data_IF_787732511259
#
_entry.id   IF_787732511259
#
_cell.length_a   1.000
_cell.length_b   1.000
_cell.length_c   1.000
_cell.angle_alpha   90.00
_cell.angle_beta   90.00
_cell.angle_gamma   90.00
#
_symmetry.space_group_name_H-M   'P 1'
#
loop_
_entity.id
_entity.type
_entity.pdbx_description
1 polymer ?
#
# COMPACT_ATOMS: atom_id res chain seq x y z
N UNK A 1 22.39 46.29 -29.85
CA UNK A 1 23.38 46.79 -30.07
C UNK A 1 23.01 48.09 -29.91
N UNK A 2 23.84 49.20 -28.81
CA UNK A 2 23.86 50.64 -28.77
C UNK A 2 22.19 51.21 -28.37
N UNK A 3 21.87 52.29 -27.44
CA UNK A 3 22.41 52.75 -26.73
C UNK A 3 21.35 54.01 -26.23
N UNK A 4 21.36 54.19 -24.77
CA UNK A 4 22.03 54.25 -23.51
C UNK A 4 21.18 54.89 -22.28
N UNK A 5 22.24 54.12 -21.26
CA UNK A 5 21.64 54.91 -20.04
C UNK A 5 22.67 55.90 -18.84
N UNK A 6 21.39 56.55 -17.80
CA UNK A 6 22.31 57.26 -16.83
C UNK A 6 21.08 58.36 -16.31
N UNK A 7 21.20 58.88 -15.38
CA UNK A 7 21.49 58.24 -14.03
C UNK A 7 20.87 58.56 -13.20
N UNK A 8 20.66 58.18 -11.72
CA UNK A 8 19.64 58.72 -10.96
C UNK A 8 20.63 60.27 -9.86
N UNK A 9 19.71 60.88 -9.71
CA UNK A 9 19.24 61.97 -8.54
C UNK A 9 18.65 61.53 -7.46
N UNK A 10 18.72 61.18 -6.27
CA UNK A 10 18.10 61.39 -5.05
C UNK A 10 18.20 62.40 -4.02
N UNK A 11 17.51 62.89 -3.52
CA UNK A 11 16.93 63.61 -2.26
C UNK A 11 15.69 63.87 -1.55
N UNK A 12 15.81 63.53 -0.14
CA UNK A 12 14.72 62.89 0.57
C UNK A 12 14.85 64.41 1.49
N UNK A 13 13.75 64.89 2.27
CA UNK A 13 12.98 64.91 3.62
C UNK A 13 11.94 65.81 3.88
N UNK A 14 11.16 65.19 4.52
CA UNK A 14 10.50 65.48 5.97
C UNK A 14 9.82 66.83 6.10
N UNK A 15 8.42 66.65 6.00
CA UNK A 15 7.76 66.66 8.06
C UNK A 15 6.19 66.06 7.88
N UNK A 16 6.01 65.81 9.23
CA UNK A 16 4.89 65.38 9.81
C UNK A 16 3.78 66.38 9.66
N UNK A 17 2.40 65.96 9.86
CA UNK A 17 1.81 64.96 10.59
C UNK A 17 -0.05 65.03 10.69
N UNK A 18 -0.51 63.66 11.23
CA UNK A 18 -1.73 63.78 11.47
C UNK A 18 -2.83 64.14 11.17
N UNK A 19 -3.50 63.06 10.69
CA UNK A 19 -5.62 62.56 10.68
C UNK A 19 -5.79 61.13 11.62
N UNK A 20 -6.33 61.04 11.94
CA UNK A 20 -7.10 60.22 13.26
C UNK A 20 -7.47 58.86 12.51
N UNK A 21 -6.87 57.68 13.84
CA UNK A 21 -7.79 56.72 14.37
C UNK A 21 -8.78 55.87 13.64
N UNK A 22 -8.80 54.88 13.16
CA UNK A 22 -10.01 53.89 12.85
C UNK A 22 -9.60 52.96 14.22
N UNK A 23 -11.09 52.65 14.37
CA UNK A 23 -11.62 51.80 15.31
C UNK A 23 -11.90 50.73 15.29
N UNK A 24 -11.22 49.76 16.52
CA UNK A 24 -11.34 47.90 16.48
C UNK A 24 -11.33 47.64 17.85
N UNK A 25 -12.72 46.85 17.78
CA UNK A 25 -13.03 46.36 19.24
C UNK A 25 -11.70 45.48 19.23
N UNK A 26 -11.13 45.40 20.66
CA UNK A 26 -10.67 44.56 21.20
C UNK A 26 -11.28 43.39 22.19
N UNK A 27 -11.08 42.35 21.57
CA UNK A 27 -11.57 41.47 22.80
C UNK A 27 -10.78 41.07 23.44
N UNK A 28 -10.29 41.57 24.67
CA UNK A 28 -9.56 41.16 25.83
C UNK A 28 -9.86 39.76 26.20
N UNK A 29 -9.54 38.65 25.54
CA UNK A 29 -9.00 37.19 26.22
C UNK A 29 -8.35 37.57 27.60
N UNK A 30 -9.08 37.12 28.55
CA UNK A 30 -7.82 36.94 29.60
C UNK A 30 -6.85 35.84 29.97
N UNK A 31 -5.72 35.96 29.61
CA UNK A 31 -4.61 35.04 29.54
C UNK A 31 -4.86 34.46 30.86
N UNK A 32 -5.34 33.24 31.25
CA UNK A 32 -4.94 32.77 32.05
C UNK A 32 -3.71 31.62 31.82
N UNK A 33 -2.52 32.10 32.61
CA UNK A 33 -1.73 31.23 32.83
C UNK A 33 -1.47 30.05 32.83
N UNK A 34 -1.80 29.03 32.20
CA UNK A 34 -1.55 27.58 31.97
C UNK A 34 -0.29 27.59 31.31
N UNK A 35 0.85 27.64 30.87
CA UNK A 35 1.56 27.13 29.74
C UNK A 35 1.51 25.78 29.26
N UNK A 36 1.11 24.81 28.93
CA UNK A 36 0.92 23.57 28.53
C UNK A 36 2.04 23.20 27.56
N UNK A 37 3.39 22.52 27.83
CA UNK A 37 4.35 22.67 26.88
C UNK A 37 3.66 21.85 25.53
N UNK A 38 4.01 22.30 24.38
CA UNK A 38 3.38 22.22 23.45
C UNK A 38 4.08 20.74 23.01
N UNK A 39 3.65 20.07 22.60
CA UNK A 39 4.02 18.24 22.11
C UNK A 39 4.57 18.77 20.70
N UNK A 40 4.80 19.79 19.84
CA UNK A 40 5.66 20.02 19.02
C UNK A 40 7.10 20.91 19.48
N UNK A 41 7.26 20.15 20.32
CA UNK A 41 8.90 20.70 20.70
C UNK A 41 9.49 20.61 19.35
N UNK A 42 11.16 21.21 19.19
CA UNK A 42 11.88 21.27 18.53
C UNK A 42 13.18 20.47 18.39
N UNK A 43 13.01 19.41 19.64
CA UNK A 43 13.89 18.01 19.77
C UNK A 43 13.51 17.45 18.79
N UNK A 44 12.06 17.26 18.11
CA UNK A 44 11.13 16.10 17.90
C UNK A 44 10.64 16.69 16.53
N UNK A 45 11.25 15.56 15.17
CA UNK A 45 10.51 15.16 14.05
C UNK A 45 9.16 14.59 13.97
N UNK A 46 7.97 15.46 14.26
CA UNK A 46 7.10 14.60 14.36
C UNK A 46 5.92 14.78 13.19
N UNK A 47 5.23 13.14 12.24
CA UNK A 47 4.46 14.03 11.33
C UNK A 47 2.88 13.53 11.83
N UNK A 48 2.27 15.01 11.45
CA UNK A 48 1.12 14.98 11.86
C UNK A 48 0.25 14.73 10.72
N UNK A 49 -0.71 14.09 10.52
CA UNK A 49 -1.65 13.93 9.37
C UNK A 49 -3.27 14.81 9.83
N UNK A 50 -3.71 15.47 9.25
CA UNK A 50 -5.18 16.76 9.40
C UNK A 50 -6.23 15.84 9.83
N UNK A 51 -7.62 16.65 10.82
CA UNK A 51 -8.29 16.45 10.32
C UNK A 51 -8.98 14.70 11.54
N UNK A 52 -10.71 14.69 11.91
CA UNK A 52 -11.23 15.77 12.38
C UNK A 52 -11.64 15.23 14.10
N UNK A 53 -11.91 16.05 15.03
CA UNK A 53 -12.15 16.30 16.21
C UNK A 53 -12.47 15.15 16.99
N UNK A 54 -12.99 14.01 16.96
CA UNK A 54 -13.54 12.60 17.37
C UNK A 54 -12.91 11.19 17.25
N UNK A 55 -11.89 11.02 16.83
CA UNK A 55 -11.92 9.92 16.09
C UNK A 55 -10.22 10.14 15.83
N UNK A 56 -9.14 10.58 16.46
CA UNK A 56 -8.18 10.48 16.21
C UNK A 56 -6.82 9.92 16.19
N UNK A 57 -7.25 8.85 16.76
CA UNK A 57 -6.03 7.28 16.95
C UNK A 57 -7.27 6.41 17.60
N UNK A 58 -6.22 5.22 16.78
CA UNK A 58 -6.64 4.25 17.57
C UNK A 58 -5.84 4.09 19.42
N UNK A 59 -6.53 4.92 20.18
CA UNK A 59 -6.18 4.44 21.26
C UNK A 59 -7.23 3.19 21.99
N UNK A 60 -6.27 2.67 23.20
CA UNK A 60 -6.45 1.58 23.71
C UNK A 60 -6.67 1.93 25.04
N UNK A 61 -7.91 1.27 25.96
CA UNK A 61 -7.66 1.39 27.34
C UNK A 61 -6.87 0.37 27.92
N UNK A 62 -6.40 0.73 28.67
CA UNK A 62 -5.45 -0.28 29.81
C UNK A 62 -6.37 -0.84 30.81
N UNK A 63 -5.99 -2.25 31.32
CA UNK A 63 -6.08 -2.86 32.33
C UNK A 63 -5.87 -1.95 33.79
N UNK A 64 -5.47 -1.14 33.55
CA UNK A 64 -5.08 0.04 34.91
C UNK A 64 -5.89 1.02 34.52
N UNK A 65 -6.76 1.51 33.76
CA UNK A 65 -7.82 1.88 33.52
C UNK A 65 -7.26 3.65 32.79
N UNK A 66 -6.12 3.70 32.29
CA UNK A 66 -5.34 5.11 31.58
C UNK A 66 -5.44 4.25 29.64
N UNK A 67 -5.51 5.40 29.51
CA UNK A 67 -5.52 5.57 28.05
C UNK A 67 -4.20 5.54 27.33
N UNK A 68 -4.12 4.78 26.37
CA UNK A 68 -2.95 4.77 25.55
C UNK A 68 -2.57 5.35 24.39
N UNK A 69 -1.85 5.89 23.74
CA UNK A 69 -1.89 6.46 22.02
C UNK A 69 -0.64 6.09 22.08
N UNK A 70 0.15 5.77 20.14
CA UNK A 70 1.28 5.91 20.20
C UNK A 70 1.24 6.83 18.76
N UNK A 71 2.72 7.72 19.26
CA UNK A 71 2.87 8.93 17.82
C UNK A 71 4.31 8.44 17.60
N UNK A 72 3.91 8.49 15.89
CA UNK A 72 5.40 8.56 15.43
C UNK A 72 6.00 9.69 15.24
N UNK A 73 7.49 8.81 15.89
CA UNK A 73 8.59 10.42 15.98
C UNK A 73 9.85 9.49 15.08
N UNK A 74 10.59 10.60 14.39
CA UNK A 74 12.33 10.28 14.94
C UNK A 74 13.36 11.21 15.66
N UNK A 75 14.00 10.00 16.22
CA UNK A 75 14.80 10.62 17.71
C UNK A 75 16.33 10.12 17.37
N UNK A 76 17.31 11.18 16.58
CA UNK A 76 18.87 10.67 16.22
C UNK A 76 18.73 9.96 15.09
N UNK A 77 17.85 9.65 13.82
CA UNK A 77 17.88 8.87 12.76
C UNK A 77 17.12 7.16 13.72
N UNK A 78 16.90 7.36 15.28
CA UNK A 78 16.07 5.99 15.73
C UNK A 78 14.36 6.56 14.87
N UNK A 79 13.18 5.73 14.75
CA UNK A 79 11.96 5.89 14.32
C UNK A 79 11.64 4.97 16.04
N UNK A 80 10.37 5.71 16.16
CA UNK A 80 9.76 5.53 17.70
C UNK A 80 8.17 5.25 17.63
N UNK A 81 7.77 4.53 17.90
CA UNK A 81 6.78 4.63 18.60
C UNK A 81 6.17 5.56 19.97
N UNK A 82 6.47 6.87 20.16
CA UNK A 82 6.47 7.84 21.16
C UNK A 82 5.18 7.30 22.15
N UNK A 83 5.23 6.40 23.07
CA UNK A 83 3.75 6.09 23.81
C UNK A 83 3.31 7.41 24.80
N UNK A 84 1.86 7.96 25.34
CA UNK A 84 1.24 8.70 26.04
C UNK A 84 -0.10 7.86 26.71
N UNK A 85 0.25 8.54 27.60
CA UNK A 85 -1.26 7.85 29.18
C UNK A 85 -1.63 9.45 28.91
N UNK A 86 -3.26 8.42 29.38
CA UNK A 86 -4.61 9.96 29.56
C UNK A 86 -5.52 8.72 30.66
N UNK A 87 -6.00 9.63 31.67
CA UNK A 87 -6.99 9.31 32.24
C UNK A 87 -8.36 9.82 31.79
N UNK A 88 -8.33 10.84 30.92
CA UNK A 88 -9.49 11.64 30.71
C UNK A 88 -9.69 11.67 28.82
N UNK A 89 -9.07 11.27 28.59
CA UNK A 89 -8.76 11.71 26.98
C UNK A 89 -7.73 12.95 26.49
N UNK A 90 -7.84 13.67 27.36
CA UNK A 90 -7.41 15.31 26.94
C UNK A 90 -6.19 15.78 27.63
N UNK A 91 -5.75 15.01 29.05
CA UNK A 91 -4.29 15.63 29.24
C UNK A 91 -3.46 14.36 29.17
N UNK A 92 -2.10 14.39 28.33
CA UNK A 92 -1.64 13.16 28.06
C UNK A 92 -0.41 13.61 28.52
N UNK A 93 0.48 12.68 29.16
CA UNK A 93 1.49 12.41 29.85
C UNK A 93 2.08 11.59 28.72
N UNK A 94 3.45 12.05 27.98
CA UNK A 94 4.94 10.57 27.83
C UNK A 94 5.09 9.78 28.58
N UNK A 95 5.15 8.57 28.47
CA UNK A 95 6.11 7.69 29.30
C UNK A 95 7.44 7.69 28.82
N UNK A 96 7.95 7.12 30.09
CA UNK A 96 9.54 7.45 30.09
C UNK A 96 9.77 6.11 28.91
N UNK A 97 9.52 5.62 28.14
CA UNK A 97 9.92 4.55 27.37
C UNK A 97 9.03 4.84 26.11
N UNK A 98 9.55 4.46 24.83
CA UNK A 98 8.58 4.43 23.94
C UNK A 98 7.89 2.76 23.83
N UNK A 99 6.65 3.02 22.81
CA UNK A 99 6.28 1.56 22.88
C UNK A 99 7.13 0.88 21.78
N UNK A 100 7.65 1.14 21.49
CA UNK A 100 8.82 0.47 20.33
C UNK A 100 9.82 1.36 19.97
N UNK A 101 10.91 0.85 19.48
CA UNK A 101 12.17 2.20 19.61
C UNK A 101 13.13 1.05 18.04
N UNK A 102 13.60 1.69 16.96
CA UNK A 102 14.62 0.71 16.15
C UNK A 102 15.89 1.73 16.20
N UNK A 103 17.18 0.98 15.44
CA UNK A 103 18.11 1.90 15.77
C UNK A 103 18.27 3.22 13.96
N UNK A 104 17.49 2.34 12.81
CA UNK A 104 18.47 3.25 11.47
C UNK A 104 16.91 3.17 10.78
N UNK A 105 15.82 3.75 11.07
CA UNK A 105 14.59 3.26 10.18
C UNK A 105 14.28 4.50 10.09
N UNK A 106 14.63 5.83 10.45
CA UNK A 106 14.29 6.97 10.05
C UNK A 106 13.21 7.22 10.64
N UNK A 107 12.09 8.13 9.90
CA UNK A 107 10.96 8.81 10.51
C UNK A 107 9.83 7.92 10.28
N UNK A 108 9.03 7.61 11.84
CA UNK A 108 7.81 6.92 11.74
C UNK A 108 6.49 7.80 11.54
N UNK A 109 5.79 7.60 10.65
CA UNK A 109 4.30 8.56 10.22
C UNK A 109 3.62 7.29 10.43
N UNK A 110 2.09 7.78 10.44
CA UNK A 110 1.35 7.21 10.53
C UNK A 110 0.76 5.84 11.34
N UNK A 111 1.86 5.64 12.73
CA UNK A 111 1.75 4.41 13.71
C UNK A 111 0.31 3.77 13.60
N UNK A 112 -0.21 2.32 13.64
CA UNK A 112 -1.19 1.61 13.88
C UNK A 112 -0.68 0.68 14.95
N UNK A 113 -1.44 0.27 15.93
CA UNK A 113 -1.24 -0.40 16.93
C UNK A 113 -2.39 -1.33 17.85
N UNK A 114 -2.42 -2.61 17.19
CA UNK A 114 -3.79 -3.84 17.40
C UNK A 114 -3.54 -4.65 17.86
N UNK A 115 -4.54 -6.10 18.13
CA UNK A 115 -4.57 -6.85 18.26
C UNK A 115 -5.49 -7.65 17.22
N UNK A 116 -5.18 -8.72 16.46
CA UNK A 116 -5.56 -9.78 16.71
C UNK A 116 -5.82 -10.83 17.21
N UNK A 117 -7.16 -12.00 17.24
CA UNK A 117 -6.96 -12.90 17.45
C UNK A 117 -6.76 -14.25 17.02
N UNK A 118 -5.97 -15.53 16.97
CA UNK A 118 -6.25 -16.82 15.92
C UNK A 118 -6.06 -17.86 17.16
N UNK A 119 -5.11 -18.62 16.78
CA UNK A 119 -4.55 -19.59 17.94
C UNK A 119 -4.20 -19.03 19.19
N UNK A 120 -3.46 -17.91 19.02
CA UNK A 120 -2.83 -17.18 19.90
C UNK A 120 -3.05 -16.25 19.41
N UNK A 121 -3.40 -14.65 20.49
CA UNK A 121 -3.44 -13.39 20.04
C UNK A 121 -1.77 -12.77 20.18
N UNK A 122 -2.11 -11.74 18.47
CA UNK A 122 -0.61 -11.35 17.91
C UNK A 122 -1.12 -10.09 18.02
N UNK A 123 -0.01 -9.19 18.63
CA UNK A 123 -0.18 -7.49 18.45
C UNK A 123 1.05 -7.13 16.94
N UNK A 124 0.18 -6.27 16.47
CA UNK A 124 0.58 -5.58 14.85
C UNK A 124 0.53 -4.01 15.82
N UNK A 125 2.29 -3.90 14.97
CA UNK A 125 2.83 -2.81 14.94
C UNK A 125 3.03 -2.08 13.29
N UNK A 126 2.09 -1.06 13.62
CA UNK A 126 2.53 -1.08 12.06
C UNK A 126 2.82 0.90 11.92
N UNK A 127 3.41 1.41 11.16
CA UNK A 127 4.57 2.23 10.95
C UNK A 127 3.95 2.55 9.15
N UNK A 128 4.23 3.69 9.00
CA UNK A 128 4.70 4.57 7.48
C UNK A 128 5.84 4.75 7.70
N UNK A 129 7.13 4.44 6.53
CA UNK A 129 8.40 4.92 6.66
C UNK A 129 8.53 6.14 5.62
N UNK A 130 8.90 6.99 6.38
CA UNK A 130 9.25 8.42 5.42
C UNK A 130 10.08 8.11 4.14
N UNK A 131 11.53 7.43 4.37
CA UNK A 131 12.64 7.34 3.73
C UNK A 131 12.17 5.72 2.62
N UNK A 132 11.19 5.15 2.57
CA UNK A 132 11.31 4.04 1.62
C UNK A 132 9.61 4.72 1.08
N UNK A 133 8.81 5.26 1.86
CA UNK A 133 7.70 5.41 1.23
C UNK A 133 6.86 4.35 1.20
N UNK A 134 7.07 3.35 2.15
CA UNK A 134 6.56 2.30 2.44
C UNK A 134 5.65 1.59 3.78
N UNK A 135 4.23 1.39 4.06
CA UNK A 135 3.60 0.44 5.24
C UNK A 135 4.37 -0.53 5.63
N UNK A 136 5.03 -0.47 6.71
CA UNK A 136 5.55 -2.13 7.28
C UNK A 136 4.64 -2.05 8.47
N UNK A 137 5.19 -3.44 8.83
CA UNK A 137 4.60 -3.96 10.17
C UNK A 137 5.48 -4.99 10.74
N UNK A 138 5.40 -4.95 11.90
CA UNK A 138 5.38 -5.99 13.02
C UNK A 138 4.69 -6.91 13.77
N UNK A 139 4.82 -8.49 13.45
CA UNK A 139 3.92 -9.11 14.34
C UNK A 139 4.60 -9.47 15.73
N UNK A 140 4.01 -9.39 16.96
CA UNK A 140 4.58 -9.63 18.49
C UNK A 140 3.40 -9.97 19.60
N UNK A 141 4.19 -9.78 20.92
CA UNK A 141 3.55 -9.78 21.93
C UNK A 141 3.51 -8.27 22.77
N UNK A 142 2.97 -7.60 23.52
CA UNK A 142 2.45 -6.69 24.15
C UNK A 142 2.69 -6.84 25.83
N UNK A 143 3.33 -6.50 26.23
CA UNK A 143 3.65 -6.39 27.80
C UNK A 143 2.95 -5.04 28.49
N UNK A 144 1.75 -5.02 28.93
CA UNK A 144 0.71 -4.45 28.93
C UNK A 144 1.59 -3.41 30.31
N UNK A 145 1.62 -4.48 31.49
CA UNK A 145 2.30 -3.94 32.70
C UNK A 145 3.55 -2.96 32.47
N UNK A 146 4.29 -3.58 31.42
CA UNK A 146 5.28 -2.43 30.91
C UNK A 146 5.29 -1.20 29.76
N UNK A 147 4.18 -1.60 29.45
CA UNK A 147 3.69 -0.96 28.06
C UNK A 147 4.79 -1.06 27.33
N UNK A 148 4.90 -2.59 26.92
CA UNK A 148 6.36 -2.82 25.68
C UNK A 148 5.64 -3.61 24.63
N UNK A 149 5.88 -3.40 23.32
CA UNK A 149 5.84 -4.09 22.35
C UNK A 149 7.22 -4.86 22.14
N UNK A 150 7.18 -6.57 21.95
CA UNK A 150 7.95 -7.38 21.53
C UNK A 150 8.23 -7.85 20.13
N UNK A 151 8.23 -7.67 19.57
CA UNK A 151 8.52 -8.62 17.74
C UNK A 151 8.78 -9.70 17.78
N UNK A 152 8.45 -10.47 17.11
CA UNK A 152 8.67 -11.79 17.06
C UNK A 152 9.65 -12.06 16.32
N UNK A 153 9.86 -11.10 15.23
CA UNK A 153 11.42 -11.15 14.80
C UNK A 153 12.41 -9.52 15.11
N UNK A 154 13.46 -10.01 16.03
CA UNK A 154 13.98 -9.27 16.68
C UNK A 154 15.07 -8.25 15.57
N UNK A 155 14.93 -8.59 14.46
CA UNK A 155 16.19 -8.36 13.28
C UNK A 155 15.91 -6.54 13.20
N UNK A 156 16.73 -5.67 13.47
CA UNK A 156 16.90 -3.84 13.87
C UNK A 156 16.75 -3.52 12.03
N UNK A 157 16.30 -4.38 11.18
CA UNK A 157 16.75 -4.20 9.65
C UNK A 157 15.31 -4.20 9.07
N UNK A 158 14.90 -2.76 8.64
CA UNK A 158 13.68 -2.41 8.14
C UNK A 158 13.23 -2.90 7.04
N UNK A 159 14.16 -3.30 5.98
CA UNK A 159 14.43 -3.93 4.44
C UNK A 159 13.64 -5.43 4.57
N UNK A 160 13.50 -6.42 5.68
CA UNK A 160 13.30 -7.21 5.78
C UNK A 160 11.52 -7.14 6.74
N UNK A 161 11.54 -6.73 7.41
CA UNK A 161 9.83 -6.05 7.89
C UNK A 161 8.91 -6.21 6.72
N UNK A 162 7.25 -7.05 7.24
CA UNK A 162 6.27 -7.13 6.58
C UNK A 162 5.64 -6.05 6.00
N UNK A 163 5.12 -5.86 4.75
CA UNK A 163 4.48 -4.91 4.31
C UNK A 163 2.82 -5.04 4.13
N UNK A 164 1.60 -4.60 4.17
CA UNK A 164 0.19 -4.64 4.04
C UNK A 164 0.61 -4.80 2.05
N UNK A 165 1.33 -3.95 1.64
CA UNK A 165 1.54 -4.04 0.29
C UNK A 165 2.80 -3.56 -0.22
N UNK A 166 3.19 -4.57 -1.34
CA UNK A 166 4.57 -4.62 -1.72
C UNK A 166 4.43 -2.95 -3.00
N UNK A 167 3.72 -2.37 -3.35
CA UNK A 167 3.34 -1.59 -4.18
C UNK A 167 3.16 0.39 -3.99
N UNK A 168 2.27 0.64 -4.69
CA UNK A 168 1.82 2.26 -3.74
C UNK A 168 0.71 2.21 -2.70
N UNK A 169 1.05 2.27 -2.03
CA UNK A 169 0.12 2.32 -0.64
C UNK A 169 0.96 2.59 0.82
N UNK A 170 0.62 3.64 0.92
CA UNK A 170 1.24 4.52 2.21
C UNK A 170 -0.13 5.28 2.82
N UNK A 171 0.40 5.61 4.28
CA UNK A 171 -0.53 6.10 5.46
C UNK A 171 -1.68 5.94 5.78
N UNK A 172 -0.95 3.93 5.92
CA UNK A 172 -2.37 3.49 5.47
C UNK A 172 -3.09 2.92 7.60
N UNK A 173 -4.28 3.33 7.76
CA UNK A 173 -4.98 3.12 9.20
C UNK A 173 -5.90 2.05 9.06
N UNK A 174 -6.19 1.50 10.16
CA UNK A 174 -6.71 0.36 10.31
C UNK A 174 -8.47 0.65 11.74
N UNK A 175 -9.79 0.53 11.67
CA UNK A 175 -10.47 0.38 12.37
C UNK A 175 -10.99 -1.07 12.68
N UNK A 176 -12.07 -0.94 13.87
CA UNK A 176 -13.09 -2.13 14.20
C UNK A 176 -14.32 -2.03 13.78
N UNK A 177 -14.47 -2.51 12.87
CA UNK A 177 -15.59 -2.65 12.32
C UNK A 177 -16.79 -3.55 13.56
N UNK A 178 -17.21 -3.15 14.53
CA UNK A 178 -18.05 -3.50 15.61
C UNK A 178 -19.24 -4.08 15.32
N UNK A 179 -19.94 -3.81 14.31
CA UNK A 179 -21.17 -4.15 13.67
C UNK A 179 -20.94 -5.30 12.92
N UNK A 180 -19.61 -5.70 11.79
CA UNK A 180 -19.38 -6.82 11.17
C UNK A 180 -18.30 -7.60 11.99
N UNK A 181 -17.74 -7.29 13.42
CA UNK A 181 -16.99 -7.98 13.78
C UNK A 181 -15.34 -8.19 13.16
N UNK A 182 -15.10 -7.22 12.18
CA UNK A 182 -13.41 -7.23 11.55
C UNK A 182 -13.08 -6.15 11.66
N UNK A 183 -11.59 -6.31 11.49
CA UNK A 183 -10.88 -5.12 11.19
C UNK A 183 -10.61 -4.49 9.52
N UNK A 184 -10.98 -3.30 9.47
CA UNK A 184 -11.00 -3.09 8.22
C UNK A 184 -9.70 -1.65 7.98
N UNK A 185 -8.86 -2.00 7.22
CA UNK A 185 -7.65 -1.43 6.69
C UNK A 185 -8.00 -0.44 5.61
N UNK A 186 -7.61 0.87 5.83
CA UNK A 186 -7.97 1.87 4.51
C UNK A 186 -6.25 1.84 4.36
N UNK A 187 -5.79 2.56 3.00
CA UNK A 187 -4.60 2.99 2.26
C UNK A 187 -4.75 4.33 1.67
N UNK A 188 -3.90 4.72 1.33
CA UNK A 188 -3.61 6.56 0.86
C UNK A 188 -2.85 5.72 -0.49
N UNK A 189 -3.10 6.31 -1.75
CA UNK A 189 -2.50 5.41 -3.13
C UNK A 189 -2.21 6.87 -4.23
N UNK A 190 -1.02 7.17 -3.47
CA UNK A 190 -0.87 8.57 -4.41
C UNK A 190 -1.07 8.27 -6.24
N UNK A 191 -0.52 8.96 -6.80
CA UNK A 191 -0.36 8.84 -7.95
C UNK A 191 0.95 8.52 -8.79
N UNK A 192 1.25 8.11 -10.11
CA UNK A 192 2.17 7.98 -10.58
C UNK A 192 2.41 8.44 -12.20
N UNK A 193 1.38 9.44 -12.58
CA UNK A 193 1.87 10.29 -13.08
C UNK A 193 2.53 11.37 -13.03
N UNK A 194 2.50 12.97 -13.62
CA UNK A 194 3.52 13.73 -13.09
C UNK A 194 2.39 15.06 -12.51
N UNK A 195 3.02 16.00 -11.74
CA UNK A 195 2.66 17.32 -11.71
C UNK A 195 1.40 18.01 -11.80
N UNK A 196 2.13 17.96 -13.55
CA UNK A 196 0.92 18.59 -14.60
C UNK A 196 -0.52 18.12 -14.92
N UNK A 197 0.02 16.60 -15.24
CA UNK A 197 -1.16 16.25 -15.22
C UNK A 197 -2.36 15.85 -13.95
N UNK A 198 -2.10 16.19 -12.86
CA UNK A 198 -2.52 16.12 -11.52
C UNK A 198 -3.33 17.39 -11.64
N UNK A 199 -2.80 18.50 -12.11
CA UNK A 199 -3.44 19.87 -12.50
C UNK A 199 -4.13 20.23 -13.26
N UNK A 200 -4.12 18.99 -14.37
CA UNK A 200 -4.61 19.08 -15.58
C UNK A 200 -5.55 18.73 -15.63
N UNK A 201 -5.74 17.28 -14.72
CA UNK A 201 -7.45 16.40 -14.45
C UNK A 201 -7.70 17.10 -12.77
N UNK A 202 -7.21 18.01 -12.33
CA UNK A 202 -8.22 18.72 -10.84
C UNK A 202 -8.38 17.83 -10.30
N UNK A 203 -7.44 16.82 -9.88
CA UNK A 203 -7.54 15.88 -8.62
C UNK A 203 -6.31 15.28 -8.79
N UNK A 204 -5.93 14.17 -7.40
CA UNK A 204 -5.11 13.77 -7.09
C UNK A 204 -4.61 13.24 -6.01
N UNK A 205 -4.35 11.49 -6.03
CA UNK A 205 -4.19 10.58 -5.21
C UNK A 205 -5.91 10.33 -4.89
N UNK A 206 -5.89 8.45 -4.52
CA UNK A 206 -6.97 7.93 -4.39
C UNK A 206 -6.98 7.45 -3.06
N UNK A 207 -8.01 6.25 -2.60
CA UNK A 207 -8.13 5.24 -1.31
C UNK A 207 -8.15 3.88 -2.30
N UNK A 208 -7.04 2.94 -1.69
CA UNK A 208 -7.54 1.67 -1.87
C UNK A 208 -9.05 1.28 -1.41
N UNK A 209 -9.31 0.37 -1.95
CA UNK A 209 -10.89 -0.61 -2.26
C UNK A 209 -10.57 -0.65 -0.47
N UNK A 210 -11.08 -0.48 0.62
CA UNK A 210 -11.04 -1.51 2.38
C UNK A 210 -10.84 -2.67 2.33
N UNK A 211 -9.74 -3.28 2.90
CA UNK A 211 -9.59 -4.54 2.97
C UNK A 211 -10.06 -5.10 4.75
N UNK A 212 -10.44 -6.43 5.11
CA UNK A 212 -10.52 -7.03 6.03
C UNK A 212 -9.26 -7.19 6.52
N UNK A 213 -8.42 -7.03 7.31
CA UNK A 213 -7.01 -7.60 7.73
C UNK A 213 -7.58 -8.89 8.91
N UNK A 214 -6.99 -9.87 8.31
CA UNK A 214 -6.77 -10.92 9.73
C UNK A 214 -5.04 -11.69 9.84
N UNK A 215 -5.33 -12.70 10.91
CA UNK A 215 -3.87 -13.02 10.98
C UNK A 215 -4.05 -14.87 9.84
N UNK A 216 -2.78 -14.79 9.24
CA UNK A 216 -2.65 -15.95 8.61
C UNK A 216 -2.50 -17.41 9.93
N UNK A 217 -3.49 -18.57 9.36
CA UNK A 217 -3.30 -19.69 10.41
C UNK A 217 -1.75 -20.05 10.64
N UNK A 218 -0.30 -19.70 9.70
CA UNK A 218 0.71 -19.57 10.16
C UNK A 218 0.85 -18.92 11.43
N UNK A 219 0.60 -17.68 11.73
CA UNK A 219 0.38 -16.64 12.57
C UNK A 219 1.73 -15.94 12.00
N UNK A 220 2.46 -16.14 11.43
CA UNK A 220 3.71 -15.27 10.65
C UNK A 220 3.72 -13.58 9.73
N UNK A 221 2.40 -13.90 9.49
CA UNK A 221 1.72 -12.59 8.36
C UNK A 221 0.41 -12.53 8.18
N UNK A 222 0.05 -11.44 8.34
CA UNK A 222 -1.02 -10.87 7.81
C UNK A 222 -2.24 -10.79 6.76
N UNK A 223 -2.90 -11.54 6.13
CA UNK A 223 -3.71 -11.74 5.14
C UNK A 223 -4.62 -10.58 5.01
N UNK A 224 -4.78 -9.98 3.92
CA UNK A 224 -6.04 -9.00 3.06
C UNK A 224 -6.71 -9.64 2.15
N UNK A 225 -8.28 -9.24 2.18
CA UNK A 225 -8.96 -9.60 1.55
C UNK A 225 -10.04 -8.24 1.16
N UNK A 226 -10.44 -7.93 -0.03
CA UNK A 226 -11.11 -6.60 -0.42
C UNK A 226 -12.71 -6.97 0.63
N UNK A 227 -13.17 -5.88 1.19
CA UNK A 227 -14.78 -6.23 1.82
C UNK A 227 -15.51 -6.88 0.91
N UNK A 228 -16.57 -7.62 1.87
CA UNK A 228 -17.69 -8.53 0.71
C UNK A 228 -18.43 -7.32 0.29
N UNK A 229 -18.85 -6.13 0.48
CA UNK A 229 -19.54 -5.60 0.31
C UNK A 229 -19.17 -4.74 -0.96
N UNK A 230 -17.76 -5.00 -1.66
CA UNK A 230 -17.31 -4.76 -2.99
C UNK A 230 -18.58 -5.43 -3.87
N UNK A 231 -18.74 -6.98 -3.68
CA UNK A 231 -19.20 -7.77 -4.29
C UNK A 231 -20.52 -7.40 -4.94
N UNK A 232 -21.19 -6.43 -4.17
CA UNK A 232 -22.58 -5.91 -4.73
C UNK A 232 -22.43 -4.97 -5.84
N UNK A 233 -21.17 -4.59 -6.60
CA UNK A 233 -21.21 -4.22 -7.53
C UNK A 233 -20.92 -4.74 -8.83
N UNK A 234 -20.50 -6.04 -8.19
CA UNK A 234 -20.63 -7.22 -9.93
C UNK A 234 -21.96 -7.38 -10.00
N UNK A 235 -21.56 -7.32 -11.79
CA UNK A 235 -22.52 -7.40 -12.75
C UNK A 235 -22.79 -8.83 -13.65
N UNK A 236 -22.72 -8.69 -14.58
CA UNK A 236 -22.14 -10.14 -15.63
C UNK A 236 -20.95 -10.51 -15.32
N UNK A 237 -21.25 -11.76 -14.92
CA UNK A 237 -20.18 -12.91 -14.61
C UNK A 237 -19.26 -13.74 -15.74
N UNK A 238 -18.40 -13.84 -16.19
CA UNK A 238 -18.05 -14.59 -17.22
C UNK A 238 -17.20 -15.61 -16.35
N UNK A 239 -17.38 -17.03 -16.85
CA UNK A 239 -16.60 -18.10 -16.02
C UNK A 239 -15.87 -19.20 -17.19
N UNK A 240 -14.82 -18.97 -17.03
CA UNK A 240 -13.65 -19.58 -18.02
C UNK A 240 -12.73 -21.27 -16.79
N UNK A 241 -13.09 -22.45 -17.70
CA UNK A 241 -12.47 -23.52 -17.01
C UNK A 241 -11.83 -24.62 -17.92
N UNK A 242 -10.79 -25.08 -17.34
CA UNK A 242 -10.36 -26.00 -18.21
C UNK A 242 -9.12 -25.79 -18.84
N UNK A 243 -8.44 -24.49 -19.39
CA UNK A 243 -8.06 -23.61 -19.92
C UNK A 243 -6.47 -23.99 -19.60
N UNK A 244 -5.72 -24.90 -20.80
CA UNK A 244 -4.12 -25.36 -20.80
C UNK A 244 -3.55 -23.92 -21.57
N UNK A 245 -2.52 -23.06 -20.65
CA UNK A 245 -1.78 -22.60 -21.41
C UNK A 245 -0.63 -22.91 -21.42
N UNK A 246 0.23 -22.65 -22.75
CA UNK A 246 1.54 -23.53 -23.11
C UNK A 246 2.21 -22.09 -23.26
N UNK A 247 3.74 -22.35 -23.93
CA UNK A 247 4.95 -21.33 -24.12
C UNK A 247 4.22 -20.37 -25.14
N UNK A 248 4.05 -19.21 -24.59
CA UNK A 248 3.50 -17.90 -25.58
C UNK A 248 2.10 -17.70 -25.97
N UNK A 249 1.08 -18.49 -25.14
CA UNK A 249 -0.26 -18.04 -25.16
C UNK A 249 -0.44 -17.39 -24.53
N UNK A 250 -1.22 -16.09 -25.20
CA UNK A 250 -2.03 -15.21 -24.55
C UNK A 250 -3.61 -15.66 -24.78
N UNK A 251 -5.05 -15.74 -23.77
CA UNK A 251 -5.90 -16.19 -24.38
C UNK A 251 -6.51 -14.83 -23.31
N UNK A 252 -7.81 -14.31 -24.46
CA UNK A 252 -8.35 -12.72 -24.12
C UNK A 252 -9.51 -13.28 -23.08
N UNK A 253 -10.14 -12.58 -21.99
CA UNK A 253 -11.14 -12.90 -21.61
C UNK A 253 -12.30 -11.81 -22.24
N UNK A 254 -12.99 -12.83 -23.18
CA UNK A 254 -13.88 -12.23 -24.29
C UNK A 254 -15.46 -11.86 -23.22
N UNK A 255 -15.88 -11.06 -23.65
CA UNK A 255 -17.79 -10.71 -23.57
C UNK A 255 -17.56 -9.87 -21.82
N UNK A 256 -16.66 -9.14 -21.44
CA UNK A 256 -16.71 -7.90 -20.48
C UNK A 256 -16.92 -6.58 -21.36
N UNK A 257 -17.64 -5.78 -20.96
CA UNK A 257 -17.80 -4.77 -21.39
C UNK A 257 -17.17 -3.63 -20.85
N UNK A 258 -16.74 -3.49 -19.94
CA UNK A 258 -15.59 -2.15 -19.52
C UNK A 258 -14.71 -3.39 -18.19
N UNK A 259 -13.48 -3.89 -19.69
CA UNK A 259 -12.45 -4.50 -18.36
C UNK A 259 -11.70 -3.47 -18.35
N UNK A 260 -11.57 -2.32 -18.35
CA UNK A 260 -11.05 -1.25 -17.41
C UNK A 260 -12.02 -0.96 -16.07
N UNK A 261 -12.62 -1.80 -15.39
CA UNK A 261 -13.71 -1.65 -14.64
C UNK A 261 -14.20 -3.43 -14.11
N UNK A 262 -13.44 -3.69 -13.73
CA UNK A 262 -13.33 -4.98 -13.52
C UNK A 262 -12.84 -5.64 -11.95
N UNK A 263 -13.47 -7.06 -12.05
CA UNK A 263 -12.72 -7.84 -10.95
C UNK A 263 -13.03 -9.57 -11.59
N UNK A 264 -11.16 -9.25 -11.63
CA UNK A 264 -10.75 -11.29 -12.04
C UNK A 264 -10.33 -11.70 -10.77
N UNK A 265 -10.60 -13.10 -10.83
CA UNK A 265 -10.35 -14.11 -10.17
C UNK A 265 -9.75 -15.06 -10.94
N UNK A 266 -8.58 -15.88 -10.60
CA UNK A 266 -7.81 -16.79 -11.42
C UNK A 266 -7.54 -18.26 -10.44
N UNK A 267 -7.43 -19.09 -10.68
CA UNK A 267 -6.85 -20.18 -9.76
C UNK A 267 -5.96 -21.01 -11.29
N UNK A 268 -4.33 -21.08 -10.86
CA UNK A 268 -3.96 -21.72 -11.87
C UNK A 268 -3.34 -22.91 -10.95
N UNK A 269 -3.27 -24.07 -11.68
CA UNK A 269 -2.61 -25.22 -11.23
C UNK A 269 -1.31 -25.75 -12.00
N UNK A 270 -0.68 -25.84 -11.23
CA UNK A 270 1.23 -26.17 -12.05
C UNK A 270 1.44 -27.51 -11.98
N UNK A 271 1.26 -28.42 -13.26
CA UNK A 271 1.36 -29.48 -13.41
C UNK A 271 3.14 -30.07 -12.72
N UNK A 272 4.29 -29.43 -13.63
CA UNK A 272 5.44 -29.51 -13.72
C UNK A 272 6.41 -28.90 -12.47
N UNK A 273 6.05 -28.96 -11.46
CA UNK A 273 6.90 -27.90 -10.08
C UNK A 273 8.55 -28.53 -10.27
N UNK A 274 8.04 -29.73 -10.36
CA UNK A 274 10.10 -30.67 -10.33
C UNK A 274 11.15 -29.54 -10.96
N UNK A 275 10.29 -28.82 -12.27
CA UNK A 275 11.45 -28.57 -13.80
C UNK A 275 11.90 -26.83 -12.89
N UNK A 276 11.47 -26.01 -11.86
CA UNK A 276 11.17 -24.95 -11.51
C UNK A 276 12.83 -24.56 -11.61
N UNK A 277 13.52 -23.39 -11.95
CA UNK A 277 14.04 -22.44 -11.56
C UNK A 277 14.89 -22.52 -10.65
N UNK A 278 15.98 -22.84 -9.88
CA UNK A 278 16.61 -22.78 -8.75
C UNK A 278 16.76 -21.50 -8.12
N UNK A 279 16.68 -21.76 -7.11
CA UNK A 279 16.09 -20.78 -6.00
C UNK A 279 17.76 -19.83 -5.11
N UNK A 280 17.79 -18.59 -5.36
CA UNK A 280 19.02 -17.63 -4.78
C UNK A 280 18.13 -17.07 -3.42
N UNK A 281 18.46 -17.44 -2.45
CA UNK A 281 17.89 -17.06 -1.29
C UNK A 281 18.15 -15.45 -1.18
N UNK A 282 19.17 -14.75 -2.15
CA UNK A 282 19.85 -13.29 -1.50
C UNK A 282 18.49 -12.60 -2.39
N UNK A 283 17.36 -13.19 -3.61
CA UNK A 283 16.43 -12.47 -4.09
C UNK A 283 15.36 -12.31 -3.06
N UNK A 284 15.33 -12.46 -1.86
CA UNK A 284 14.48 -12.04 -0.82
C UNK A 284 14.62 -10.47 -0.49
N UNK A 285 16.00 -10.22 -0.61
CA UNK A 285 16.64 -8.91 -0.48
C UNK A 285 15.64 -7.44 -1.08
N UNK A 286 15.39 -8.12 -2.41
CA UNK A 286 15.16 -6.93 -3.43
C UNK A 286 13.91 -7.63 -4.32
N UNK A 287 12.69 -8.38 -3.77
CA UNK A 287 12.01 -9.28 -4.96
C UNK A 287 11.07 -8.03 -6.57
N UNK A 288 10.81 -6.35 -6.13
CA UNK A 288 11.05 -5.54 -7.20
C UNK A 288 11.95 -5.96 -8.07
N UNK A 289 13.45 -5.77 -7.56
CA UNK A 289 14.22 -5.84 -8.68
C UNK A 289 14.57 -7.06 -8.93
N UNK A 290 14.06 -7.99 -8.80
CA UNK A 290 14.11 -9.49 -9.44
C UNK A 290 12.78 -9.69 -10.87
N UNK A 291 11.62 -8.99 -10.41
CA UNK A 291 10.22 -9.19 -11.25
C UNK A 291 10.92 -8.16 -12.25
N UNK A 292 11.67 -7.01 -12.33
CA UNK A 292 12.43 -6.39 -13.18
C UNK A 292 13.10 -6.96 -13.91
N UNK A 293 13.79 -7.81 -13.57
CA UNK A 293 15.22 -9.09 -14.55
C UNK A 293 14.22 -10.19 -14.38
N UNK A 294 13.42 -10.67 -14.21
CA UNK A 294 12.53 -12.09 -14.43
C UNK A 294 11.07 -11.50 -14.53
N UNK A 295 10.62 -10.45 -15.02
CA UNK A 295 9.35 -10.32 -15.48
C UNK A 295 8.90 -10.87 -16.85
N UNK A 296 7.12 -10.21 -16.85
CA UNK A 296 6.90 -10.98 -17.77
C UNK A 296 7.46 -11.49 -19.87
N UNK A 297 8.11 -10.20 -19.59
CA UNK A 297 8.85 -10.58 -21.21
C UNK A 297 10.02 -11.68 -21.13
N UNK A 298 10.39 -12.08 -19.83
CA UNK A 298 11.80 -12.91 -19.49
C UNK A 298 11.28 -14.33 -19.38
N UNK A 299 11.26 -15.17 -20.29
CA UNK A 299 11.12 -16.67 -20.31
C UNK A 299 11.60 -17.55 -18.67
N UNK A 300 11.08 -18.42 -18.24
CA UNK A 300 11.38 -19.16 -17.02
C UNK A 300 11.10 -20.75 -17.74
N UNK A 301 11.04 -21.25 -16.54
CA UNK A 301 10.45 -22.70 -16.24
C UNK A 301 8.96 -22.43 -15.95
N UNK A 302 8.65 -22.29 -14.69
CA UNK A 302 7.14 -22.58 -14.51
C UNK A 302 7.30 -20.79 -14.40
N UNK A 303 6.10 -20.36 -15.52
CA UNK A 303 6.01 -18.88 -15.55
C UNK A 303 7.62 -18.34 -16.27
N UNK A 304 7.17 -16.59 -16.58
CA UNK A 304 5.94 -15.69 -15.99
C UNK A 304 4.44 -16.28 -16.37
N UNK A 305 3.61 -16.56 -15.59
CA UNK A 305 2.02 -17.04 -16.32
C UNK A 305 1.18 -16.12 -14.90
N UNK A 306 0.16 -15.53 -15.28
CA UNK A 306 -0.60 -14.61 -14.84
C UNK A 306 -1.88 -13.96 -15.71
N UNK A 307 -2.36 -12.68 -15.43
CA UNK A 307 -2.67 -11.60 -16.08
C UNK A 307 -2.04 -10.66 -17.30
N UNK A 308 -2.29 -9.93 -17.99
CA UNK A 308 -1.83 -8.92 -18.55
C UNK A 308 -3.63 -7.69 -18.17
N UNK A 309 -3.33 -6.91 -17.76
CA UNK A 309 -4.74 -6.12 -17.80
C UNK A 309 -4.38 -4.81 -18.46
N UNK A 310 -5.87 -3.46 -18.41
CA UNK A 310 -5.21 -2.62 -19.23
C UNK A 310 -4.96 -2.65 -20.17
N UNK A 311 -4.79 -4.03 -21.20
CA UNK A 311 -3.98 -3.83 -22.23
C UNK A 311 -4.74 -3.38 -23.54
N UNK A 312 -3.59 -3.20 -24.67
CA UNK A 312 -4.40 -2.71 -25.91
C UNK A 312 -4.46 -4.01 -26.63
N UNK A 313 -4.94 -3.75 -27.41
CA UNK A 313 -5.56 -5.09 -28.35
C UNK A 313 -4.34 -5.75 -29.09
N UNK A 314 -3.14 -4.52 -29.67
CA UNK A 314 -2.12 -5.25 -29.79
C UNK A 314 -1.18 -5.25 -28.89
N UNK A 315 -1.29 -5.14 -27.48
CA UNK A 315 -0.21 -5.42 -26.46
C UNK A 315 0.97 -4.36 -26.82
N UNK A 316 0.62 -3.22 -26.80
CA UNK A 316 1.76 -2.58 -27.17
C UNK A 316 1.42 -1.63 -25.67
N UNK A 317 0.81 -1.39 -24.90
CA UNK A 317 0.54 -1.09 -23.72
C UNK A 317 -0.31 -2.64 -23.09
N UNK A 318 0.20 -2.42 -22.21
CA UNK A 318 -0.12 -3.58 -20.59
C UNK A 318 0.44 -3.71 -19.35
N UNK A 319 -0.77 -3.97 -17.98
CA UNK A 319 0.00 -3.76 -16.84
C UNK A 319 -0.39 -5.11 -16.71
N UNK A 320 0.84 -6.27 -16.36
CA UNK A 320 0.91 -7.60 -16.46
C UNK A 320 1.46 -7.95 -14.84
N UNK A 321 0.42 -9.12 -14.35
CA UNK A 321 0.31 -9.10 -12.64
C UNK A 321 0.74 -10.76 -12.82
N UNK A 322 2.00 -11.42 -12.39
CA UNK A 322 1.91 -12.57 -12.73
C UNK A 322 2.84 -13.50 -11.45
N UNK A 323 2.76 -14.47 -11.49
CA UNK A 323 3.58 -15.53 -10.85
C UNK A 323 4.90 -16.07 -11.64
N UNK A 324 6.22 -16.60 -10.53
CA UNK A 324 6.99 -17.25 -11.42
C UNK A 324 7.66 -18.49 -10.31
N UNK A 325 8.11 -19.18 -10.36
CA UNK A 325 7.94 -20.41 -9.63
C UNK A 325 9.50 -20.96 -9.43
N UNK A 326 10.36 -20.89 -8.36
CA UNK A 326 11.40 -21.49 -8.13
C UNK A 326 11.95 -22.39 -6.89
N UNK A 327 12.44 -23.73 -7.01
CA UNK A 327 12.89 -24.32 -6.03
C UNK A 327 13.93 -24.00 -5.33
N UNK A 328 13.99 -24.88 -4.20
CA UNK A 328 15.01 -24.88 -3.63
C UNK A 328 15.02 -26.46 -2.20
N UNK A 329 15.92 -26.82 -1.76
CA UNK A 329 16.11 -28.18 -0.92
C UNK A 329 14.93 -28.58 -0.27
N UNK A 330 13.89 -28.19 0.01
CA UNK A 330 13.14 -28.38 1.18
C UNK A 330 11.36 -28.02 0.39
N UNK A 331 11.14 -26.86 -0.80
CA UNK A 331 10.25 -26.88 -1.40
C UNK A 331 10.45 -25.59 -2.33
N UNK A 332 9.29 -24.95 -2.78
CA UNK A 332 9.40 -23.77 -3.54
C UNK A 332 9.14 -22.90 -3.30
N UNK A 333 9.51 -21.56 -4.04
CA UNK A 333 9.32 -20.02 -3.53
C UNK A 333 8.64 -19.46 -4.71
N UNK A 334 7.15 -18.92 -4.25
CA UNK A 334 6.67 -18.32 -5.46
C UNK A 334 6.94 -16.38 -5.11
N UNK A 335 7.46 -16.07 -6.28
CA UNK A 335 7.48 -14.58 -6.75
C UNK A 335 6.22 -13.82 -7.27
N UNK A 336 5.61 -13.16 -6.79
CA UNK A 336 4.36 -12.34 -7.23
C UNK A 336 4.90 -11.12 -8.03
N UNK A 337 4.55 -10.78 -8.95
CA UNK A 337 4.94 -9.25 -10.13
C UNK A 337 3.89 -8.74 -10.17
N UNK A 338 3.88 -7.32 -10.28
CA UNK A 338 3.66 -6.10 -11.51
C UNK A 338 4.20 -5.81 -11.99
N UNK A 339 4.16 -5.68 -13.22
CA UNK A 339 5.56 -5.00 -14.23
C UNK A 339 4.65 -3.84 -15.26
N UNK A 340 4.75 -2.80 -14.20
CA UNK A 340 4.35 -1.79 -15.20
C UNK A 340 4.68 -0.91 -16.45
N UNK A 341 6.00 -1.81 -16.58
CA UNK A 341 6.85 -1.18 -17.56
C UNK A 341 6.40 -0.80 -18.53
N UNK A 342 5.55 -1.74 -19.35
CA UNK A 342 4.33 -1.54 -20.77
C UNK A 342 3.27 -0.78 -20.26
N UNK A 343 2.94 -0.32 -19.45
CA UNK A 343 1.65 0.24 -18.93
C UNK A 343 1.12 1.73 -19.90
N UNK A 344 1.98 2.33 -20.14
CA UNK A 344 1.81 3.55 -21.21
C UNK A 344 2.94 3.78 -21.91
N UNK A 345 2.31 4.68 -22.60
CA UNK A 345 3.15 4.90 -23.93
C UNK A 345 4.17 6.06 -23.39
N UNK A 346 3.41 7.11 -22.62
CA UNK A 346 4.00 8.05 -21.74
C UNK A 346 5.08 7.92 -21.46
N UNK A 347 6.15 8.95 -21.53
CA UNK A 347 7.28 8.42 -21.22
C UNK A 347 7.66 9.36 -19.32
N UNK A 348 6.82 10.16 -19.61
CA UNK A 348 6.49 11.07 -18.03
C UNK A 348 5.71 10.36 -17.13
N UNK A 349 5.21 9.31 -17.56
CA UNK A 349 4.71 8.72 -16.20
C UNK A 349 5.55 7.45 -15.39
N UNK A 350 5.56 7.53 -14.46
CA UNK A 350 6.25 6.31 -13.38
C UNK A 350 5.93 5.16 -13.83
N UNK A 351 6.76 4.36 -13.99
CA UNK A 351 6.16 2.36 -14.40
C UNK A 351 7.18 1.61 -13.96
N UNK A 352 6.81 1.63 -12.53
CA UNK A 352 7.73 0.90 -11.67
C UNK A 352 7.49 -0.90 -11.70
N UNK A 353 8.60 -1.31 -11.50
CA UNK A 353 7.97 -2.89 -11.34
C UNK A 353 8.13 -2.86 -10.22
N UNK A 354 6.98 -4.16 -9.14
CA UNK A 354 7.03 -4.28 -7.73
C UNK A 354 6.91 -5.77 -7.98
N UNK A 355 6.81 -5.90 -6.42
CA UNK A 355 6.86 -7.34 -6.52
C UNK A 355 7.24 -7.85 -5.08
N UNK A 356 6.85 -9.13 -4.83
CA UNK A 356 6.30 -10.01 -3.35
C UNK A 356 6.95 -11.30 -3.45
N UNK A 357 7.67 -12.03 -2.45
CA UNK A 357 7.25 -13.50 -2.19
C UNK A 357 6.13 -13.79 -1.30
N UNK A 358 5.77 -14.96 -2.06
CA UNK A 358 4.27 -15.11 -1.84
C UNK A 358 4.35 -16.66 -0.69
N UNK A 359 4.26 -16.80 0.66
CA UNK A 359 4.13 -17.66 1.70
C UNK A 359 2.91 -18.41 1.10
N UNK A 360 3.32 -19.34 0.60
CA UNK A 360 2.92 -20.74 0.26
C UNK A 360 2.96 -22.36 0.00
N UNK A 361 2.37 -22.66 0.42
CA UNK A 361 2.95 -24.36 0.03
C UNK A 361 2.26 -24.81 -1.12
N UNK A 362 2.50 -24.31 -2.35
CA UNK A 362 1.78 -25.03 -3.98
C UNK A 362 2.49 -26.36 -3.68
N UNK A 363 3.22 -27.07 -2.68
CA UNK A 363 3.69 -28.51 -3.27
C UNK A 363 2.57 -28.96 -3.07
N UNK A 364 2.12 -28.88 -1.70
CA UNK A 364 0.48 -29.80 -1.28
C UNK A 364 -0.58 -29.68 -2.21
N UNK A 365 -0.90 -28.37 -3.09
CA UNK A 365 -2.06 -28.61 -3.88
C UNK A 365 -1.98 -28.51 -5.09
N UNK A 366 -0.64 -28.01 -5.39
CA UNK A 366 -0.31 -27.85 -6.96
C UNK A 366 -0.90 -26.67 -7.96
N UNK A 367 -1.32 -25.81 -6.82
CA UNK A 367 -1.82 -24.52 -7.26
C UNK A 367 -2.13 -23.26 -6.93
N UNK A 368 -2.49 -21.90 -7.41
CA UNK A 368 -2.16 -20.55 -6.67
C UNK A 368 -3.38 -19.72 -7.30
N UNK A 369 -3.84 -19.09 -6.13
CA UNK A 369 -4.97 -17.96 -6.40
C UNK A 369 -3.99 -16.79 -7.12
N UNK A 370 -5.13 -15.83 -7.69
CA UNK A 370 -4.85 -14.49 -7.82
C UNK A 370 -6.21 -13.71 -7.92
N UNK A 371 -6.74 -12.62 -7.15
CA UNK A 371 -7.87 -11.91 -7.35
C UNK A 371 -6.84 -10.35 -8.04
N UNK A 372 -7.57 -10.06 -8.76
CA UNK A 372 -6.99 -8.03 -9.48
C UNK A 372 -8.47 -7.89 -9.55
N UNK A 373 -8.67 -6.63 -8.53
CA UNK A 373 -9.41 -5.71 -9.08
C UNK A 373 -8.58 -4.73 -10.17
N UNK A 374 -9.62 -4.22 -11.10
CA UNK A 374 -9.20 -2.99 -11.87
C UNK A 374 -10.29 -2.22 -12.45
N UNK A 375 -9.91 -0.71 -11.69
CA UNK A 375 -10.22 0.29 -11.65
C UNK A 375 -9.81 1.66 -12.10
N UNK A 376 -10.06 1.72 -13.86
CA UNK A 376 -9.14 2.61 -14.25
C UNK A 376 -7.70 2.84 -14.77
N UNK A 377 -7.60 3.42 -13.69
CA UNK A 377 -6.28 4.16 -13.39
C UNK A 377 -5.07 3.28 -11.82
N UNK A 378 -6.45 2.21 -11.28
CA UNK A 378 -5.76 1.56 -10.45
C UNK A 378 -5.63 0.13 -10.51
N UNK A 379 -4.76 -0.55 -10.08
CA UNK A 379 -5.04 -2.15 -10.07
C UNK A 379 -4.23 -2.64 -8.88
N UNK A 380 -5.58 -3.53 -7.93
CA UNK A 380 -5.21 -4.21 -6.92
C UNK A 380 -4.57 -5.23 -7.29
N UNK A 381 -3.58 -6.13 -6.66
CA UNK A 381 -3.44 -7.75 -6.76
C UNK A 381 -3.01 -7.98 -5.55
N UNK A 382 -3.91 -9.57 -5.02
CA UNK A 382 -4.33 -10.65 -4.20
C UNK A 382 -3.61 -11.52 -4.44
N UNK A 383 -2.63 -12.18 -4.30
CA UNK A 383 -1.71 -13.15 -4.53
C UNK A 383 -2.05 -14.04 -3.30
N UNK A 384 -2.74 -15.37 -3.60
CA UNK A 384 -2.89 -16.60 -2.67
C UNK A 384 -3.43 -16.33 -1.40
N UNK A 385 -5.15 -16.11 -1.70
CA UNK A 385 -6.31 -15.64 -1.07
C UNK A 385 -5.38 -14.30 -0.35
N UNK A 386 -4.99 -13.41 -0.61
CA UNK A 386 -4.45 -12.18 -0.01
C UNK A 386 -3.15 -12.34 0.75
N UNK A 387 -2.30 -13.00 0.68
CA UNK A 387 -1.10 -13.29 1.82
C UNK A 387 -0.06 -12.08 1.03
N UNK A 388 -0.30 -11.66 -0.03
CA UNK A 388 0.67 -11.30 -1.04
C UNK A 388 -0.68 -9.97 -1.32
N UNK A 389 0.02 -8.66 -1.51
CA UNK A 389 -1.23 -7.38 -2.03
C UNK A 389 -0.15 -7.09 -2.59
N UNK A 390 -0.42 -6.28 -4.17
CA UNK A 390 0.04 -5.42 -4.68
C UNK A 390 -0.83 -4.38 -5.39
N UNK A 391 -0.52 -3.23 -5.53
CA UNK A 391 -1.55 -1.95 -5.82
C UNK A 391 -0.59 -1.22 -6.91
N UNK A 392 -0.89 -1.14 -7.97
CA UNK A 392 -0.60 -0.48 -9.22
C UNK A 392 -1.48 0.86 -9.79
N UNK A 393 -0.44 2.09 -9.84
CA UNK A 393 -0.89 3.36 -10.50
C UNK A 393 -0.61 2.91 -11.96
N UNK A 394 -1.47 3.44 -12.94
CA UNK A 394 -1.49 2.93 -14.29
C UNK A 394 -1.96 3.70 -15.42
N UNK A 395 -1.58 4.94 -16.35
CA UNK A 395 -1.84 5.76 -17.46
C UNK A 395 -2.04 4.65 -18.94
N UNK A 396 -2.38 4.33 -19.27
CA UNK A 396 -2.23 3.67 -20.35
C UNK A 396 -3.25 5.17 -21.48
N UNK A 397 -2.35 5.19 -22.98
CA UNK A 397 -2.61 6.02 -23.76
C UNK A 397 -3.82 5.76 -24.74
N UNK A 398 -3.87 4.25 -25.26
CA UNK A 398 -4.47 3.54 -26.44
C UNK A 398 -6.01 3.10 -25.57
N UNK A 399 -5.74 2.39 -24.42
CA UNK A 399 -6.85 2.52 -23.23
C UNK A 399 -8.16 3.20 -23.23
N UNK A 400 -7.70 4.56 -22.92
CA UNK A 400 -8.20 5.41 -22.29
C UNK A 400 -8.97 6.44 -23.65
N UNK A 401 -9.08 5.74 -25.21
CA UNK A 401 -9.12 6.28 -26.63
C UNK A 401 -10.01 4.72 -27.63
N UNK A 402 -9.71 3.70 -27.08
CA UNK A 402 -10.07 2.54 -27.50
C UNK A 402 -11.22 1.48 -26.30
N UNK A 403 -10.93 0.07 -27.10
CA UNK A 403 -11.62 -0.96 -25.88
C UNK A 403 -10.16 -1.50 -24.65
N UNK A 404 -10.42 -1.72 -23.54
CA UNK A 404 -9.37 -2.23 -22.58
C UNK A 404 -9.72 -3.71 -23.32
N UNK A 405 -8.27 -4.56 -22.70
CA UNK A 405 -8.52 -5.88 -22.64
C UNK A 405 -8.00 -6.53 -21.70
N UNK A 406 -8.87 -7.38 -21.20
CA UNK A 406 -7.43 -8.40 -20.32
C UNK A 406 -7.49 -9.50 -20.92
N UNK A 407 -5.89 -10.17 -20.65
CA UNK A 407 -5.87 -11.35 -20.99
C UNK A 407 -5.11 -12.59 -19.97
N UNK A 408 -5.11 -13.65 -19.69
CA UNK A 408 -4.81 -14.32 -19.11
C UNK A 408 -3.30 -15.02 -20.13
N UNK A 409 -2.24 -15.19 -19.55
CA UNK A 409 -0.98 -15.52 -19.97
C UNK A 409 0.14 -16.57 -19.85
N UNK A 410 0.83 -17.26 -20.50
CA UNK A 410 1.91 -17.93 -19.92
C UNK A 410 3.21 -17.79 -20.95
N UNK A 411 3.83 -17.25 -20.45
CA UNK A 411 5.14 -17.03 -21.03
C UNK A 411 6.57 -17.99 -20.57
N UNK A 412 6.15 -18.71 -19.47
CA UNK A 412 6.99 -20.45 -19.10
C UNK A 412 7.19 -21.16 -20.15
N UNK A 413 8.06 -22.44 -19.66
CA UNK A 413 8.53 -23.09 -20.67
C UNK A 413 7.68 -24.20 -20.55
N UNK A 414 6.93 -24.19 -19.29
CA UNK A 414 5.97 -25.60 -18.40
C UNK A 414 4.72 -25.03 -18.92
N UNK A 415 3.59 -25.99 -19.43
CA UNK A 415 2.12 -25.47 -19.48
C UNK A 415 1.54 -25.11 -18.07
N UNK A 416 1.12 -24.14 -17.84
CA UNK A 416 0.21 -23.87 -16.28
C UNK A 416 -1.52 -24.04 -17.08
N UNK A 417 -2.52 -24.48 -16.20
CA UNK A 417 -3.71 -24.79 -16.16
C UNK A 417 -4.27 -23.64 -15.55
N UNK A 418 -5.33 -23.11 -15.85
CA UNK A 418 -6.38 -22.37 -15.51
C UNK A 418 -7.64 -23.04 -15.17
N UNK A 419 -7.79 -23.57 -14.19
CA UNK A 419 -8.62 -24.89 -13.38
C UNK A 419 -9.63 -24.07 -13.50
N UNK A 420 -9.84 -22.57 -12.93
CA UNK A 420 -11.05 -21.90 -13.13
C UNK A 420 -10.65 -20.43 -12.74
N UNK A 421 -11.71 -19.50 -13.85
CA UNK A 421 -11.53 -18.06 -13.43
C UNK A 421 -12.51 -17.11 -13.84
N UNK A 422 -12.99 -16.65 -13.09
CA UNK A 422 -14.18 -15.48 -12.73
C UNK A 422 -13.50 -14.46 -13.20
N UNK A 423 -14.74 -13.57 -14.15
CA UNK A 423 -14.44 -11.99 -14.80
C UNK A 423 -15.85 -11.83 -14.23
N UNK A 424 -16.00 -10.36 -13.53
CA UNK A 424 -17.07 -9.56 -13.94
C UNK A 424 -16.98 -8.27 -14.16
N UNK A 425 -18.31 -7.81 -14.52
CA UNK A 425 -17.85 -5.95 -14.86
C UNK A 425 -18.37 -5.79 -13.78
N UNK A 426 -17.67 -4.77 -13.04
CA UNK A 426 -18.00 -3.92 -12.18
C UNK A 426 -19.29 -2.39 -12.09
N UNK A 427 -20.13 -2.40 -11.61
CA UNK A 427 -21.03 -0.82 -11.83
C UNK A 427 -20.04 -0.19 -10.77
N UNK A 428 -20.24 1.22 -11.53
CA UNK A 428 -19.75 2.50 -10.20
C UNK A 428 -20.23 2.17 -9.12
N UNK A 429 -19.62 2.82 -7.90
CA UNK A 429 -19.96 3.10 -6.93
C UNK A 429 -20.70 4.72 -6.76
N UNK A 430 -21.10 5.20 -5.78
CA UNK A 430 -21.69 6.32 -5.37
C UNK A 430 -20.69 6.53 -4.58
N UNK A 431 -19.93 7.41 -5.17
CA UNK A 431 -18.89 8.41 -3.86
C UNK A 431 -18.85 9.76 -3.84
N UNK A 432 -18.79 10.29 -2.68
CA UNK A 432 -19.04 11.80 -2.10
C UNK A 432 -17.80 12.55 -2.55
#
# INVERSE_FOLDING_TARGET
MASSILALIFASFLYCSSVDANYRRNFLIRESEAEADSIANTKYRTAYHFQPLHNWINAWLGQDGLWRIAIGAEIGLKGRALLYKSEDFMHWVQAANPLHATNRSGMWECPDFYYLDGKERKYVLKMSLAETQSDTYMLGGYDEDKDVFSPDDTSDDYSIWLRYDYGKFYASKTFFDEKEKRRVLWGWVNESDNIADDVTKGWSGIQSIPRVVTLDPNARQLVQWPVKELELLRRKQIDLHEIELKKGDFVEIEGLKTPDQADVEVEFELPNLETAEPFDANWVLDPPKLCHEKGSLINGKVGPFGLLVLASHNLKEYTSISFRVFKYDKGYQVLMCSDQRRSSLRAEVDKPTYGAFVDTDIKKDGKISLRTLIDHSVVESFGAEGRACITSRVYPTSVVRGDPHIFTFNNGSESVKISKLKAWNMARARIS
#
